data_IF_456441878934
#
_entry.id   IF_456441878934
#
_cell.length_a   1.000
_cell.length_b   1.000
_cell.length_c   1.000
_cell.angle_alpha   90.00
_cell.angle_beta   90.00
_cell.angle_gamma   90.00
#
_symmetry.space_group_name_H-M   'P 1'
#
loop_
_entity.id
_entity.type
_entity.pdbx_description
1 polymer ?
#
# COMPACT_ATOMS: atom_id res chain seq x y z
N UNK A 1 32.12 -15.51 3.45
CA UNK A 1 30.89 -15.12 3.45
C UNK A 1 30.06 -15.72 2.40
N UNK A 2 29.12 -16.98 3.15
CA UNK A 2 28.82 -18.14 2.53
C UNK A 2 27.04 -17.01 1.81
N UNK A 3 27.07 -16.51 0.72
CA UNK A 3 25.94 -15.94 0.32
C UNK A 3 25.06 -17.47 0.23
N UNK A 4 23.84 -17.30 0.78
CA UNK A 4 22.92 -17.49 0.38
C UNK A 4 21.84 -17.22 -0.66
N UNK A 5 21.89 -17.45 -1.85
CA UNK A 5 21.23 -16.77 -3.09
C UNK A 5 19.74 -16.97 -2.79
N UNK A 6 19.40 -17.80 -2.04
CA UNK A 6 17.74 -18.08 -1.66
C UNK A 6 17.07 -17.10 -1.12
N UNK A 7 17.68 -16.72 0.03
CA UNK A 7 17.54 -16.16 1.43
C UNK A 7 17.51 -14.34 0.49
N UNK A 8 18.43 -14.07 -0.24
CA UNK A 8 19.22 -12.82 -1.00
C UNK A 8 17.95 -12.08 -1.76
N UNK A 9 17.65 -13.73 -2.87
CA UNK A 9 16.52 -13.43 -4.12
C UNK A 9 14.97 -13.30 -3.36
N UNK A 10 15.00 -14.35 -2.05
CA UNK A 10 13.64 -13.71 -1.45
C UNK A 10 13.55 -12.51 -0.62
N UNK A 11 14.35 -11.83 -0.56
CA UNK A 11 14.18 -10.80 0.41
C UNK A 11 14.00 -9.48 -1.06
N UNK A 12 14.90 -10.08 -1.78
CA UNK A 12 14.47 -8.73 -3.19
C UNK A 12 12.92 -9.03 -3.73
N UNK A 13 12.51 -10.48 -3.72
CA UNK A 13 11.18 -10.14 -3.67
C UNK A 13 9.99 -9.69 -3.02
N UNK A 14 10.29 -9.58 -1.83
CA UNK A 14 9.12 -9.64 -0.94
C UNK A 14 9.36 -7.80 -0.72
N UNK A 15 10.37 -7.50 -1.23
CA UNK A 15 10.87 -5.88 -1.31
C UNK A 15 10.40 -5.28 -2.40
N UNK A 16 10.42 -6.10 -3.56
CA UNK A 16 9.93 -5.66 -4.79
C UNK A 16 7.63 -5.48 -4.64
N UNK A 17 7.55 -6.81 -3.65
CA UNK A 17 5.99 -7.02 -3.91
C UNK A 17 5.70 -5.58 -2.40
N UNK A 18 6.18 -5.17 -1.51
CA UNK A 18 6.27 -4.59 -0.67
C UNK A 18 5.79 -3.20 -1.17
N UNK A 19 6.58 -2.48 -2.37
CA UNK A 19 7.01 -1.57 -2.89
C UNK A 19 5.81 -1.04 -3.77
N UNK A 20 5.09 -1.93 -4.09
CA UNK A 20 3.73 -1.97 -4.85
C UNK A 20 2.73 -2.27 -4.07
N UNK A 21 2.72 -2.61 -2.98
CA UNK A 21 1.36 -2.85 -2.17
C UNK A 21 0.71 -1.37 -1.48
N UNK A 22 -0.67 -1.42 -1.70
CA UNK A 22 -1.43 -0.19 -1.67
C UNK A 22 -0.41 1.21 -0.14
N UNK A 23 -0.51 0.31 1.05
CA UNK A 23 -0.21 0.45 2.34
C UNK A 23 1.25 1.17 1.75
N UNK A 24 2.27 1.47 1.48
CA UNK A 24 2.85 1.93 1.32
C UNK A 24 3.30 2.98 0.11
N UNK A 25 1.98 3.50 -0.79
CA UNK A 25 1.95 4.04 -1.84
C UNK A 25 0.98 4.85 -1.88
N UNK A 26 -0.05 4.23 -1.45
CA UNK A 26 -1.43 5.18 -1.41
C UNK A 26 -1.47 6.22 -1.14
N UNK A 27 -1.19 6.64 0.36
CA UNK A 27 -1.06 7.53 1.41
C UNK A 27 -0.67 8.68 0.47
N UNK A 28 0.80 8.74 -0.09
CA UNK A 28 0.94 9.98 -0.67
C UNK A 28 0.43 10.22 -2.08
N UNK A 29 -0.36 9.75 -2.27
CA UNK A 29 -1.41 10.17 -3.49
C UNK A 29 -2.91 10.58 -3.27
N UNK A 30 -2.97 10.52 -2.15
CA UNK A 30 -4.47 11.55 -1.87
C UNK A 30 -4.59 12.72 -1.67
N UNK A 31 -5.03 13.13 -1.83
CA UNK A 31 -5.31 14.74 -1.52
C UNK A 31 -5.04 15.26 -0.45
N UNK A 32 -4.61 16.50 -0.58
CA UNK A 32 -3.74 17.24 0.87
C UNK A 32 -5.00 17.62 1.37
N UNK A 33 -5.76 17.94 1.03
CA UNK A 33 -6.87 18.17 1.94
C UNK A 33 -7.89 17.21 2.20
N UNK A 34 -8.62 16.44 3.78
CA UNK A 34 -8.72 15.18 4.37
C UNK A 34 -10.17 15.27 5.18
N UNK A 35 -10.20 16.56 5.60
CA UNK A 35 -11.15 17.05 6.59
C UNK A 35 -12.54 17.06 6.05
N UNK A 36 -12.70 16.65 5.06
CA UNK A 36 -14.34 16.78 4.46
C UNK A 36 -14.81 15.28 4.48
N UNK A 37 -16.26 15.04 4.11
CA UNK A 37 -17.16 13.73 4.36
C UNK A 37 -16.47 12.71 2.64
N UNK A 38 -15.90 11.64 2.45
CA UNK A 38 -15.21 10.95 1.62
C UNK A 38 -16.34 9.62 1.31
N UNK A 39 -16.30 9.52 0.16
CA UNK A 39 -17.11 8.15 -0.30
C UNK A 39 -16.14 7.50 -1.46
N UNK A 40 -15.37 5.97 -0.59
CA UNK A 40 -15.08 5.22 -1.71
C UNK A 40 -15.44 4.18 -2.05
N UNK A 41 -15.45 4.46 -3.79
CA UNK A 41 -15.75 2.87 -4.29
C UNK A 41 -14.64 2.27 -4.77
N UNK A 42 -14.88 1.33 -4.00
CA UNK A 42 -13.93 -0.15 -4.59
C UNK A 42 -13.98 -1.03 -5.61
N UNK A 43 -13.18 -0.87 -6.92
CA UNK A 43 -12.86 -1.98 -7.87
C UNK A 43 -12.13 -3.12 -8.03
N UNK A 44 -12.10 -4.05 -7.98
CA UNK A 44 -10.93 -5.03 -8.17
C UNK A 44 -10.29 -5.65 -7.26
N UNK A 45 -8.90 -6.51 -7.57
CA UNK A 45 -8.90 -7.34 -5.61
C UNK A 45 -8.35 -6.74 -4.72
N UNK A 46 -7.69 -5.85 -5.19
CA UNK A 46 -7.15 -5.09 -3.73
C UNK A 46 -7.82 -3.80 -3.62
N UNK A 47 -9.17 -3.66 -3.76
CA UNK A 47 -10.04 -2.66 -3.57
C UNK A 47 -10.51 -2.50 -2.15
N UNK A 48 -10.73 -3.75 -1.34
CA UNK A 48 -10.60 -3.65 -0.13
C UNK A 48 -9.21 -3.03 0.60
N UNK A 49 -8.03 -3.68 1.04
CA UNK A 49 -7.07 -3.33 0.94
C UNK A 49 -6.76 -1.77 0.88
N UNK A 50 -6.67 -1.44 -0.37
CA UNK A 50 -6.96 0.07 -0.75
C UNK A 50 -7.88 1.07 0.30
N UNK A 51 -8.76 0.72 0.26
CA UNK A 51 -10.48 1.30 0.89
C UNK A 51 -9.65 1.79 2.41
N UNK A 52 -8.99 0.52 3.13
CA UNK A 52 -8.60 0.93 4.38
C UNK A 52 -7.30 0.94 4.73
N UNK A 53 -6.30 1.59 3.51
CA UNK A 53 -5.89 2.88 3.68
C UNK A 53 -6.02 4.16 3.47
N UNK A 54 -7.11 4.52 2.89
CA UNK A 54 -8.04 5.78 2.60
C UNK A 54 -8.69 5.91 4.00
N UNK A 55 -9.38 4.81 4.96
CA UNK A 55 -9.83 5.28 6.09
C UNK A 55 -8.89 5.35 7.10
N UNK A 56 -7.83 4.75 7.00
CA UNK A 56 -6.73 5.14 8.29
C UNK A 56 -6.17 6.52 7.92
N UNK A 57 -5.68 7.12 6.65
CA UNK A 57 -5.41 8.88 6.25
C UNK A 57 -6.16 9.63 6.36
N UNK A 58 -8.18 9.17 6.44
CA UNK A 58 -9.04 10.39 6.12
C UNK A 58 -8.93 10.79 7.54
N UNK A 59 -9.55 12.39 7.40
CA UNK A 59 -9.50 12.96 8.93
C UNK A 59 -11.02 13.69 9.15
N UNK A 60 -12.23 12.82 8.30
CA UNK A 60 -13.18 13.60 7.99
C UNK A 60 -14.18 12.40 8.27
#
# INVERSE_FOLDING_TARGET
MSTDPRAFLTELFNTAVAAGHPYQVLADHLPEDRSGRTIVIGAGKAAGAMAEVVEKHWQG
#
